data_IF_548867599772
#
_entry.id   IF_548867599772
#
_cell.length_a   1.000
_cell.length_b   1.000
_cell.length_c   1.000
_cell.angle_alpha   90.00
_cell.angle_beta   90.00
_cell.angle_gamma   90.00
#
_symmetry.space_group_name_H-M   'P 1'
#
loop_
_entity.id
_entity.type
_entity.pdbx_description
1 polymer ?
#
# COMPACT_ATOMS: atom_id res chain seq x y z
N UNK A 1 32.44 9.57 -4.97
CA UNK A 1 31.44 8.79 -4.46
C UNK A 1 31.80 7.35 -5.12
N UNK A 2 31.94 6.54 -4.38
CA UNK A 2 31.79 5.18 -4.62
C UNK A 2 30.39 4.51 -4.28
N UNK A 3 29.78 2.87 -4.70
CA UNK A 3 28.58 3.04 -4.87
C UNK A 3 29.21 1.62 -3.74
N UNK A 4 28.53 1.21 -2.49
CA UNK A 4 29.00 0.28 -1.40
C UNK A 4 27.27 -0.36 -1.13
N UNK A 5 27.52 -1.99 -0.97
CA UNK A 5 26.25 -2.33 -0.26
C UNK A 5 26.22 -1.93 1.21
N UNK A 6 25.37 -2.08 1.00
CA UNK A 6 23.98 -2.07 2.72
C UNK A 6 23.26 -2.63 2.69
N UNK A 7 23.24 -3.56 3.56
CA UNK A 7 22.13 -4.52 4.42
C UNK A 7 21.74 -3.92 5.66
N UNK A 8 20.02 -4.42 5.51
CA UNK A 8 19.37 -4.27 6.70
C UNK A 8 19.08 -5.60 7.55
N UNK A 9 18.56 -6.00 8.52
CA UNK A 9 17.80 -6.84 8.97
C UNK A 9 16.76 -6.34 10.18
N UNK A 10 15.89 -7.03 9.19
CA UNK A 10 14.39 -6.51 10.45
C UNK A 10 14.32 -8.07 11.42
N UNK A 11 13.94 -7.62 12.49
CA UNK A 11 13.77 -8.76 12.98
C UNK A 11 12.47 -8.34 14.70
N UNK A 12 11.89 -9.08 14.90
CA UNK A 12 10.94 -8.56 16.20
C UNK A 12 11.87 -8.27 17.27
N UNK A 13 11.28 -8.19 18.42
CA UNK A 13 11.71 -7.87 19.87
C UNK A 13 11.15 -9.04 20.15
N UNK A 14 10.81 -9.76 19.99
CA UNK A 14 10.77 -11.23 20.70
C UNK A 14 12.43 -11.75 21.27
N UNK A 15 12.31 -12.58 22.43
CA UNK A 15 13.51 -12.93 22.40
C UNK A 15 14.50 -13.74 21.69
N UNK A 16 14.06 -14.43 20.55
CA UNK A 16 14.30 -15.24 19.43
C UNK A 16 14.67 -14.36 18.54
N UNK A 17 14.25 -12.90 18.30
CA UNK A 17 14.62 -12.21 17.12
C UNK A 17 14.41 -12.39 15.58
N UNK A 18 13.06 -12.93 15.62
CA UNK A 18 12.30 -13.87 14.23
C UNK A 18 12.24 -12.45 13.15
N UNK A 19 13.19 -13.46 11.93
CA UNK A 19 13.15 -12.12 10.60
C UNK A 19 11.75 -11.63 10.29
N UNK A 20 11.32 -10.39 9.69
CA UNK A 20 10.60 -10.01 9.20
C UNK A 20 10.62 -10.32 7.99
N UNK A 21 9.96 -10.79 7.01
CA UNK A 21 9.76 -11.04 5.36
C UNK A 21 8.90 -9.88 5.38
N UNK A 22 8.78 -9.51 3.79
CA UNK A 22 7.83 -8.70 3.08
C UNK A 22 7.91 -7.32 3.62
N UNK A 23 8.76 -6.59 4.48
CA UNK A 23 8.91 -5.48 4.66
C UNK A 23 9.51 -4.47 3.36
N UNK A 24 8.34 -3.63 3.06
CA UNK A 24 8.72 -2.50 2.05
C UNK A 24 9.84 -1.64 2.61
N UNK A 25 10.57 -1.65 2.16
CA UNK A 25 12.30 -0.96 2.62
C UNK A 25 12.61 0.44 1.44
N UNK A 26 11.86 1.38 1.98
CA UNK A 26 12.41 2.64 1.33
C UNK A 26 13.55 3.79 1.48
N UNK A 27 14.60 3.99 0.83
CA UNK A 27 15.67 5.17 1.48
C UNK A 27 15.71 6.09 0.29
N UNK A 28 15.60 7.48 1.11
CA UNK A 28 15.55 8.84 1.15
C UNK A 28 16.67 9.26 1.46
N UNK A 29 16.98 10.60 0.41
CA UNK A 29 18.26 11.54 0.94
C UNK A 29 17.64 11.88 2.47
N UNK A 30 18.92 12.59 3.29
CA UNK A 30 18.71 12.71 4.66
C UNK A 30 17.62 13.69 4.89
N UNK A 31 17.10 14.79 4.14
CA UNK A 31 16.12 15.36 4.09
C UNK A 31 15.09 14.62 3.63
N UNK A 32 14.88 13.65 2.83
CA UNK A 32 13.59 13.21 2.79
C UNK A 32 12.43 13.61 1.84
N UNK A 33 13.73 14.44 0.81
CA UNK A 33 12.60 14.87 -0.43
C UNK A 33 12.90 14.00 -1.84
N UNK A 34 14.18 13.01 -1.19
CA UNK A 34 14.63 11.96 -2.84
C UNK A 34 14.68 10.69 -2.48
N UNK A 35 13.88 9.61 -3.37
CA UNK A 35 13.73 8.55 -2.86
C UNK A 35 15.18 8.38 -3.62
N UNK A 36 16.42 7.74 -3.17
CA UNK A 36 17.17 6.79 -3.72
C UNK A 36 16.74 5.31 -4.48
N UNK A 37 15.99 4.23 -3.44
CA UNK A 37 15.94 3.12 -3.90
C UNK A 37 14.86 2.64 -2.85
N UNK A 38 13.93 1.40 -3.07
CA UNK A 38 13.27 0.98 -2.35
C UNK A 38 13.43 -0.59 -2.88
N UNK A 39 13.00 -1.27 -1.90
CA UNK A 39 13.33 -2.77 -1.56
C UNK A 39 11.94 -3.76 -0.84
N UNK A 40 12.11 -4.92 -0.90
CA UNK A 40 11.38 -6.08 -0.02
C UNK A 40 12.26 -6.35 0.86
N UNK A 41 11.70 -6.83 2.29
CA UNK A 41 12.93 -7.72 3.06
C UNK A 41 12.41 -9.52 2.56
N UNK A 42 13.68 -9.87 2.39
CA UNK A 42 13.36 -11.30 2.03
C UNK A 42 13.20 -11.84 3.15
N UNK A 43 12.68 -13.59 3.04
CA UNK A 43 12.77 -14.34 4.18
C UNK A 43 13.08 -14.43 5.55
N UNK A 44 14.98 -14.74 5.25
CA UNK A 44 15.65 -14.14 6.28
C UNK A 44 15.68 -12.57 7.01
N UNK A 45 14.63 -11.69 6.69
CA UNK A 45 14.34 -10.61 6.99
C UNK A 45 15.51 -9.34 6.59
N UNK A 46 16.31 -9.78 5.46
CA UNK A 46 16.91 -8.96 4.94
C UNK A 46 16.70 -7.89 3.76
N UNK A 47 17.33 -6.78 3.85
CA UNK A 47 16.66 -5.91 2.51
C UNK A 47 18.52 -5.64 2.52
N UNK A 48 19.03 -5.45 0.76
CA UNK A 48 19.60 -5.08 0.72
C UNK A 48 19.69 -3.84 -0.56
N UNK A 49 20.37 -2.89 -0.95
CA UNK A 49 20.78 -2.00 -1.45
C UNK A 49 22.14 -1.91 -2.04
N UNK A 50 22.63 -0.26 -3.09
CA UNK A 50 23.63 0.03 -3.22
C UNK A 50 23.46 1.26 -2.95
N UNK A 51 23.92 1.71 -2.35
CA UNK A 51 24.17 3.41 -2.20
C UNK A 51 25.66 4.29 -2.25
N UNK A 52 25.63 5.11 -2.40
CA UNK A 52 26.65 6.20 -2.41
C UNK A 52 26.86 6.24 -1.27
N UNK A 53 28.55 5.76 -1.10
CA UNK A 53 29.33 6.28 0.51
C UNK A 53 29.32 7.73 0.78
N UNK A 54 29.76 7.75 2.34
CA UNK A 54 30.06 8.97 3.01
C UNK A 54 28.79 10.08 3.05
N UNK A 55 27.92 9.59 2.92
CA UNK A 55 26.77 10.00 3.37
C UNK A 55 25.11 9.61 4.42
N UNK A 56 24.55 10.21 4.87
CA UNK A 56 23.80 10.24 5.65
C UNK A 56 22.69 9.71 4.85
N UNK A 57 21.04 8.92 4.83
CA UNK A 57 20.28 8.44 4.61
C UNK A 57 18.99 8.48 5.11
N UNK A 58 17.74 8.69 5.01
CA UNK A 58 16.46 8.51 5.65
C UNK A 58 16.12 7.64 5.25
N UNK A 59 15.86 6.08 6.05
CA UNK A 59 15.19 5.38 5.83
C UNK A 59 13.65 4.70 6.48
N UNK A 60 12.61 4.26 5.73
CA UNK A 60 11.48 4.36 6.21
C UNK A 60 10.76 2.98 5.35
N UNK A 61 10.39 2.34 6.57
CA UNK A 61 9.38 1.18 6.85
C UNK A 61 8.22 0.81 6.53
N UNK A 62 7.42 -0.34 5.33
CA UNK A 62 6.23 -0.03 5.96
C UNK A 62 5.42 -1.56 5.82
N UNK A 63 4.72 -1.65 6.93
CA UNK A 63 4.11 -3.16 6.48
C UNK A 63 3.21 -3.18 7.82
N UNK A 64 1.99 -3.95 7.15
CA UNK A 64 0.81 -3.45 8.32
C UNK A 64 1.13 -4.49 9.50
N UNK A 65 0.68 -3.91 10.76
CA UNK A 65 0.74 -5.04 12.02
C UNK A 65 2.10 -4.49 12.90
N UNK A 66 2.87 -3.61 11.97
CA UNK A 66 4.05 -3.62 12.95
C UNK A 66 3.97 -2.49 13.08
N UNK A 67 4.78 -1.72 14.21
CA UNK A 67 5.83 -0.76 14.91
C UNK A 67 7.01 -0.35 14.72
N UNK A 68 7.16 0.57 13.77
CA UNK A 68 8.52 0.41 12.88
C UNK A 68 9.03 1.75 13.47
N UNK A 69 10.61 2.19 13.53
CA UNK A 69 10.95 2.81 13.87
C UNK A 69 11.46 3.89 13.05
N UNK A 70 10.01 4.67 12.28
CA UNK A 70 10.40 5.46 11.03
C UNK A 70 10.38 7.40 11.64
N UNK A 71 11.14 8.12 10.61
CA UNK A 71 12.19 7.44 10.35
C UNK A 71 13.52 6.85 10.87
N UNK A 72 14.82 6.35 10.19
CA UNK A 72 15.77 5.63 11.07
C UNK A 72 16.57 6.55 10.11
N UNK A 73 17.51 6.76 10.49
CA UNK A 73 18.41 7.63 9.69
C UNK A 73 20.00 6.63 9.91
N UNK A 74 20.79 6.46 8.97
CA UNK A 74 21.72 6.15 8.59
C UNK A 74 23.30 6.55 7.96
N UNK A 75 24.04 6.17 8.22
CA UNK A 75 25.28 6.58 8.09
C UNK A 75 26.17 5.62 7.34
N UNK A 76 26.05 5.66 5.91
CA UNK A 76 26.99 4.80 4.70
C UNK A 76 28.38 4.80 5.26
N UNK A 77 28.86 4.12 5.29
CA UNK A 77 30.53 4.50 5.44
C UNK A 77 31.09 3.95 3.81
N UNK A 78 32.66 4.76 3.76
CA UNK A 78 32.87 3.70 2.50
C UNK A 78 33.87 2.39 2.47
N UNK A 79 33.91 1.79 1.41
CA UNK A 79 34.61 0.94 1.62
C UNK A 79 36.03 0.57 1.76
N UNK A 80 36.40 0.15 3.01
CA UNK A 80 36.29 -1.73 3.45
C UNK A 80 35.13 -1.57 4.28
N UNK A 81 34.54 -0.41 4.87
CA UNK A 81 33.55 -0.44 6.00
C UNK A 81 32.33 -1.02 5.56
N UNK A 82 32.13 -2.02 7.03
CA UNK A 82 30.61 -2.48 6.69
C UNK A 82 29.28 -1.55 7.10
N UNK A 83 28.12 -1.98 6.34
CA UNK A 83 27.37 -1.05 6.17
C UNK A 83 25.94 -2.55 6.52
N UNK A 84 25.67 -2.68 7.75
CA UNK A 84 24.89 -3.50 7.90
C UNK A 84 23.97 -2.91 9.22
N UNK A 85 22.96 -2.91 9.17
CA UNK A 85 21.72 -2.31 10.41
C UNK A 85 20.70 -3.11 10.51
N UNK A 86 20.72 -3.19 11.75
CA UNK A 86 19.75 -3.77 12.94
C UNK A 86 18.50 -2.78 13.16
N UNK A 87 16.83 -3.80 13.02
CA UNK A 87 16.25 -2.25 13.11
C UNK A 87 15.43 -3.87 13.56
N UNK A 88 14.93 -3.28 14.84
CA UNK A 88 13.55 -3.93 15.79
C UNK A 88 12.13 -3.30 15.16
N UNK A 89 11.32 -4.20 15.26
CA UNK A 89 10.02 -4.07 14.96
C UNK A 89 9.31 -4.67 15.84
N UNK A 90 8.30 -3.85 16.24
CA UNK A 90 7.33 -4.48 17.87
C UNK A 90 5.85 -4.91 16.75
N UNK A 91 5.54 -6.48 16.72
CA UNK A 91 4.46 -7.13 16.38
C UNK A 91 3.60 -6.25 16.91
N UNK A 92 2.36 -5.66 16.32
CA UNK A 92 1.46 -5.44 17.32
C UNK A 92 0.40 -6.74 16.39
N UNK A 93 -0.11 -7.31 17.90
CA UNK A 93 -1.15 -8.48 18.21
C UNK A 93 -2.21 -7.26 17.53
N UNK A 94 -3.46 -7.99 16.15
CA UNK A 94 -4.37 -7.11 15.50
C UNK A 94 -5.40 -6.90 17.01
N UNK A 95 -6.04 -6.06 17.64
CA UNK A 95 -7.40 -5.90 18.13
C UNK A 95 -8.21 -6.55 17.80
N UNK A 96 -8.76 -7.39 18.81
CA UNK A 96 -9.94 -8.28 18.50
C UNK A 96 -10.78 -7.57 19.35
N UNK A 97 -12.34 -7.35 18.55
CA UNK A 97 -13.52 -6.40 19.38
C UNK A 97 -14.31 -7.24 20.50
N UNK A 98 -14.63 -7.07 21.62
CA UNK A 98 -15.44 -7.81 23.01
C UNK A 98 -16.66 -8.44 21.94
N UNK A 99 -17.40 -7.62 20.88
CA UNK A 99 -18.40 -7.96 20.28
C UNK A 99 -18.36 -8.56 18.76
N UNK A 100 -18.41 -9.30 18.17
CA UNK A 100 -18.84 -9.97 16.91
C UNK A 100 -19.35 -9.46 15.80
N UNK A 101 -20.17 -8.48 16.07
CA UNK A 101 -20.43 -7.19 15.26
C UNK A 101 -19.49 -6.17 14.94
N UNK A 102 -19.22 -6.01 15.51
CA UNK A 102 -17.75 -5.14 15.28
C UNK A 102 -16.63 -5.43 14.49
N UNK A 103 -16.06 -4.58 13.51
CA UNK A 103 -14.62 -4.55 13.40
C UNK A 103 -13.65 -3.77 13.90
N UNK A 104 -12.76 -4.47 14.84
CA UNK A 104 -11.84 -3.78 14.71
C UNK A 104 -10.73 -2.64 13.92
N UNK A 105 -11.02 -1.52 13.19
CA UNK A 105 -10.68 -0.37 12.28
C UNK A 105 -8.97 0.56 13.27
N UNK A 106 -7.47 -0.15 12.67
CA UNK A 106 -6.94 0.07 13.34
C UNK A 106 -5.59 0.64 12.32
N UNK A 107 -4.74 1.75 12.84
CA UNK A 107 -3.91 1.27 11.80
C UNK A 107 -2.55 2.87 12.41
N UNK A 108 -1.79 2.68 11.56
CA UNK A 108 -0.24 3.97 11.84
C UNK A 108 -0.50 5.00 10.95
N UNK A 109 -0.63 6.78 10.86
CA UNK A 109 -0.72 7.49 10.54
C UNK A 109 0.73 8.22 11.08
N UNK A 110 1.18 8.69 9.53
CA UNK A 110 2.48 9.70 9.29
C UNK A 110 2.44 10.81 8.54
N UNK A 111 3.47 11.67 8.37
CA UNK A 111 3.67 13.08 8.22
C UNK A 111 4.03 12.58 6.96
N UNK A 112 4.14 13.86 5.53
CA UNK A 112 4.73 13.70 4.73
C UNK A 112 6.56 12.84 4.87
N UNK A 113 7.26 13.65 5.74
CA UNK A 113 8.64 13.73 6.13
C UNK A 113 8.37 12.42 6.78
N UNK A 114 7.62 11.00 6.94
CA UNK A 114 7.84 9.90 7.77
C UNK A 114 7.83 10.01 8.97
N UNK A 115 7.18 11.54 10.29
CA UNK A 115 7.26 11.39 11.57
C UNK A 115 6.32 10.40 11.83
N UNK A 116 5.80 10.28 12.88
CA UNK A 116 3.92 9.83 13.28
C UNK A 116 3.42 11.16 13.40
N UNK A 117 1.86 10.89 12.94
CA UNK A 117 1.17 11.59 12.59
C UNK A 117 0.02 12.34 14.13
N UNK A 118 0.91 12.69 14.77
CA UNK A 118 0.73 12.71 16.40
C UNK A 118 -0.65 13.80 16.34
N UNK A 119 -1.70 13.81 17.21
CA UNK A 119 -3.25 14.31 17.48
C UNK A 119 -3.85 14.53 16.25
N UNK A 120 -3.84 13.65 15.75
CA UNK A 120 -4.97 13.98 14.53
C UNK A 120 -6.39 13.19 14.64
N UNK A 121 -7.04 14.11 14.50
CA UNK A 121 -8.84 13.85 15.10
C UNK A 121 -9.42 13.03 13.67
N UNK A 122 -9.88 12.42 14.00
CA UNK A 122 -10.80 11.80 12.87
C UNK A 122 -12.07 11.13 13.25
N UNK A 123 -13.09 12.01 12.32
CA UNK A 123 -14.38 11.77 12.98
C UNK A 123 -15.34 10.76 11.94
N UNK A 124 -16.22 9.91 12.43
CA UNK A 124 -17.12 8.88 11.73
C UNK A 124 -18.39 8.59 11.95
N UNK A 125 -18.97 9.16 10.83
CA UNK A 125 -20.71 9.29 10.65
C UNK A 125 -21.22 8.50 10.26
N UNK A 126 -21.59 7.63 10.86
CA UNK A 126 -22.62 6.25 10.21
C UNK A 126 -23.46 6.90 9.60
N UNK A 127 -23.85 5.93 8.06
CA UNK A 127 -24.95 6.32 7.05
C UNK A 127 -25.83 5.08 6.82
N UNK A 128 -26.18 4.18 8.08
CA UNK A 128 -27.09 2.94 7.66
C UNK A 128 -27.89 3.40 8.91
N UNK A 129 -29.09 2.76 9.04
CA UNK A 129 -30.31 2.83 9.93
C UNK A 129 -29.74 1.76 10.93
N UNK A 130 -30.15 2.48 12.20
CA UNK A 130 -30.44 1.43 13.35
C UNK A 130 -30.42 -0.08 12.87
N UNK A 131 -29.31 -0.81 13.61
CA UNK A 131 -29.63 -2.18 13.75
C UNK A 131 -30.60 -2.75 15.07
N UNK A 132 -31.54 -3.28 14.45
CA UNK A 132 -32.59 -3.76 15.37
C UNK A 132 -32.06 -5.33 15.65
N UNK A 133 -31.88 -5.09 16.88
CA UNK A 133 -31.23 -6.45 17.52
C UNK A 133 -31.90 -6.62 18.60
N UNK A 134 -32.56 -8.37 18.27
CA UNK A 134 -33.43 -8.86 19.57
C UNK A 134 -34.10 -8.03 20.23
N UNK A 135 -34.89 -7.07 19.35
CA UNK A 135 -35.79 -5.98 19.91
C UNK A 135 -35.41 -5.18 20.41
N UNK A 136 -34.23 -4.85 20.28
CA UNK A 136 -33.07 -3.32 20.52
C UNK A 136 -32.78 -2.97 19.54
N UNK A 137 -33.05 -1.40 19.37
CA UNK A 137 -31.96 -0.54 18.49
C UNK A 137 -30.99 -0.20 18.90
N UNK A 138 -29.86 -0.80 18.08
CA UNK A 138 -28.91 -0.63 18.51
C UNK A 138 -28.06 0.98 17.76
N UNK A 139 -28.26 2.52 18.78
CA UNK A 139 -28.12 3.42 17.77
C UNK A 139 -26.34 3.54 17.71
N UNK A 140 -25.96 4.22 16.92
CA UNK A 140 -24.74 4.27 15.98
C UNK A 140 -24.28 5.84 16.16
N UNK A 141 -23.57 5.85 17.18
CA UNK A 141 -23.34 7.70 17.23
C UNK A 141 -21.50 8.53 16.39
N UNK A 142 -21.82 9.59 15.81
CA UNK A 142 -20.35 9.86 15.66
C UNK A 142 -19.49 9.96 16.67
N UNK A 143 -18.37 8.91 16.29
CA UNK A 143 -17.41 8.30 17.19
C UNK A 143 -16.15 9.14 16.66
N UNK A 144 -15.56 10.10 17.17
CA UNK A 144 -14.31 10.87 17.16
C UNK A 144 -12.98 9.97 17.91
N UNK A 145 -11.82 9.94 16.98
CA UNK A 145 -11.28 8.98 17.48
C UNK A 145 -9.58 10.32 16.82
N UNK A 146 -8.69 10.10 18.36
CA UNK A 146 -7.12 10.37 18.13
C UNK A 146 -6.23 10.11 18.19
N UNK A 147 -5.10 9.92 17.21
CA UNK A 147 -3.75 9.66 16.61
C UNK A 147 -3.32 9.94 17.90
N UNK A 148 -2.24 8.56 18.11
CA UNK A 148 -1.07 8.61 20.12
C UNK A 148 0.00 9.31 19.00
N UNK A 149 1.24 9.44 20.09
CA UNK A 149 2.15 10.06 19.89
C UNK A 149 3.46 9.19 18.81
N UNK A 150 2.36 8.01 18.42
CA UNK A 150 3.12 6.81 17.81
C UNK A 150 2.49 7.40 15.87
N UNK A 151 1.25 8.24 15.92
CA UNK A 151 0.82 8.39 15.22
C UNK A 151 -0.28 7.45 14.79
N UNK A 152 -0.73 6.02 16.27
CA UNK A 152 -1.84 4.94 15.97
C UNK A 152 -2.99 5.39 16.43
N UNK A 153 -3.94 5.24 15.38
CA UNK A 153 -5.30 5.18 15.98
C UNK A 153 -5.69 4.10 16.18
N UNK A 154 -6.97 3.90 16.80
CA UNK A 154 -8.15 2.75 16.71
C UNK A 154 -9.58 3.01 16.93
N UNK A 155 -10.13 2.17 16.17
CA UNK A 155 -11.89 2.71 16.12
C UNK A 155 -12.57 1.14 16.34
N UNK A 156 -13.67 0.96 16.81
CA UNK A 156 -14.48 0.13 16.90
C UNK A 156 -15.81 0.61 15.44
N UNK A 157 -16.19 -0.41 14.88
CA UNK A 157 -17.21 0.40 13.65
C UNK A 157 -17.66 -1.06 13.62
N UNK A 158 -19.03 -1.02 13.21
CA UNK A 158 -20.32 -2.17 12.97
C UNK A 158 -19.61 -2.32 11.93
N UNK A 159 -19.97 -3.84 11.57
CA UNK A 159 -18.82 -4.52 10.32
C UNK A 159 -20.52 -4.59 8.98
N UNK A 160 -20.01 -4.56 8.20
CA UNK A 160 -21.14 -3.83 6.88
C UNK A 160 -21.90 -2.94 6.68
N UNK A 161 -21.37 -1.78 7.81
CA UNK A 161 -21.71 -0.45 8.27
C UNK A 161 -21.13 0.38 7.24
N UNK A 162 -21.76 1.83 6.50
CA UNK A 162 -20.99 2.24 5.97
C UNK A 162 -21.15 3.95 6.67
N UNK A 163 -19.61 4.71 6.52
CA UNK A 163 -19.34 6.04 7.13
C UNK A 163 -18.52 7.09 6.21
N UNK A 164 -19.33 7.92 6.49
CA UNK A 164 -18.79 9.16 6.14
C UNK A 164 -17.77 9.37 6.80
N UNK A 165 -16.86 9.51 6.79
CA UNK A 165 -15.08 10.01 7.16
C UNK A 165 -14.50 11.51 7.05
N UNK A 166 -14.17 12.21 8.07
CA UNK A 166 -13.01 13.42 8.16
C UNK A 166 -12.53 13.29 8.78
N UNK A 167 -11.00 13.84 8.45
CA UNK A 167 -9.45 13.86 8.97
C UNK A 167 -8.82 15.13 9.19
N UNK A 168 -8.89 15.48 10.07
CA UNK A 168 -8.16 16.79 10.46
C UNK A 168 -7.37 17.24 9.58
N UNK A 169 -6.87 18.28 8.86
CA UNK A 169 -6.49 19.09 8.08
C UNK A 169 -6.55 18.15 6.67
N UNK A 170 -7.81 17.73 6.15
CA UNK A 170 -7.97 17.36 5.34
C UNK A 170 -9.90 17.19 5.02
N UNK A 171 -9.94 18.51 5.45
CA UNK A 171 -11.47 18.65 5.66
C UNK A 171 -12.22 18.65 4.53
N UNK A 172 -11.24 18.97 3.12
CA UNK A 172 -12.19 18.78 1.81
C UNK A 172 -12.05 17.24 1.38
N UNK A 173 -11.57 16.74 2.40
CA UNK A 173 -11.85 15.12 1.81
C UNK A 173 -12.97 14.07 2.30
N UNK A 174 -13.51 14.80 2.35
CA UNK A 174 -14.99 13.47 3.20
C UNK A 174 -14.60 12.45 2.28
N UNK A 175 -14.55 11.31 2.81
CA UNK A 175 -14.44 9.80 2.49
C UNK A 175 -15.44 9.17 2.98
N UNK A 176 -16.19 8.44 2.23
CA UNK A 176 -17.21 7.32 2.53
C UNK A 176 -16.21 5.64 2.26
N UNK A 177 -16.37 4.93 3.40
CA UNK A 177 -16.05 3.59 4.21
C UNK A 177 -16.90 2.99 4.08
N UNK A 178 -16.46 1.56 3.51
CA UNK A 178 -17.17 -0.04 4.16
C UNK A 178 -17.15 -0.63 5.09
N UNK A 179 -17.06 -1.01 5.98
CA UNK A 179 -16.47 -1.67 6.93
C UNK A 179 -16.48 -3.34 6.80
N UNK A 180 -15.63 -3.66 6.31
CA UNK A 180 -15.75 -5.19 6.04
C UNK A 180 -15.97 -6.21 6.90
N UNK A 181 -16.55 -7.49 6.16
CA UNK A 181 -17.05 -8.19 7.57
C UNK A 181 -16.03 -9.14 8.18
N UNK A 182 -15.50 -8.59 8.81
CA UNK A 182 -13.83 -8.52 9.56
C UNK A 182 -13.62 -8.38 11.16
N UNK A 183 -13.27 -9.03 11.54
CA UNK A 183 -12.74 -8.96 13.01
C UNK A 183 -12.23 -7.79 13.24
N UNK A 184 -11.06 -6.98 11.94
CA UNK A 184 -10.29 -6.02 12.39
C UNK A 184 -9.80 -6.16 10.78
N UNK A 185 -9.23 -4.54 10.67
CA UNK A 185 -8.81 -3.91 9.55
C UNK A 185 -7.60 -2.94 9.78
N UNK A 186 -7.23 -2.59 8.71
CA UNK A 186 -6.07 -1.62 8.40
C UNK A 186 -6.89 -0.25 8.27
N UNK A 187 -6.68 0.49 8.86
CA UNK A 187 -7.87 2.24 9.02
C UNK A 187 -7.30 2.88 8.05
N UNK A 188 -5.89 3.16 7.78
CA UNK A 188 -5.11 3.60 6.41
C UNK A 188 -5.98 3.06 5.14
N UNK A 189 -5.24 1.93 4.98
CA UNK A 189 -6.11 1.29 3.48
C UNK A 189 -7.85 1.66 3.29
N UNK A 190 -8.74 1.65 4.66
CA UNK A 190 -10.09 1.95 4.08
C UNK A 190 -10.19 3.42 4.19
N UNK A 191 -9.46 3.94 4.65
CA UNK A 191 -9.44 5.81 4.19
C UNK A 191 -8.62 6.06 3.07
N UNK A 192 -7.65 5.36 2.61
CA UNK A 192 -7.03 5.66 1.21
C UNK A 192 -6.66 4.12 0.58
N UNK A 193 -7.78 3.04 0.46
CA UNK A 193 -7.85 2.02 -0.45
C UNK A 193 -6.45 2.24 -1.94
N UNK A 194 -5.36 1.46 -1.71
CA UNK A 194 -4.76 1.69 -2.94
C UNK A 194 -5.62 -0.18 -3.85
N UNK A 195 -4.81 0.09 -5.20
CA UNK A 195 -4.79 -1.09 -5.84
C UNK A 195 -4.01 -2.01 -5.38
N UNK A 196 -4.84 -3.24 -4.63
CA UNK A 196 -4.04 -4.66 -4.57
C UNK A 196 -3.97 -5.42 -5.68
N UNK A 197 -5.26 -5.53 -6.49
CA UNK A 197 -4.39 -6.48 -7.90
C UNK A 197 -5.23 -5.86 -8.91
N UNK A 198 -5.42 -6.27 -9.64
CA UNK A 198 -6.64 -6.15 -11.10
C UNK A 198 -6.14 -7.68 -11.99
N UNK A 199 -7.47 -8.33 -12.49
CA UNK A 199 -7.84 -8.96 -12.52
C UNK A 199 -8.81 -9.05 -13.94
N UNK A 200 -8.45 -9.86 -15.32
CA UNK A 200 -8.93 -9.54 -16.27
C UNK A 200 -9.51 -10.71 -17.12
N UNK A 201 -10.47 -10.35 -17.58
CA UNK A 201 -11.24 -11.36 -18.24
C UNK A 201 -11.31 -11.39 -19.50
N UNK A 202 -11.28 -12.29 -20.71
CA UNK A 202 -11.13 -13.80 -20.28
C UNK A 202 -9.52 -13.52 -18.92
N UNK A 203 -9.21 -14.42 -18.63
CA UNK A 203 -7.98 -14.65 -18.19
C UNK A 203 -6.73 -15.14 -18.51
N UNK A 204 -5.68 -14.51 -18.86
CA UNK A 204 -4.24 -14.82 -19.32
C UNK A 204 -3.59 -16.04 -18.80
N UNK A 205 -2.00 -16.31 -19.59
CA UNK A 205 -1.48 -15.34 -20.48
C UNK A 205 -1.79 -15.53 -21.86
N UNK A 206 -1.34 -14.39 -22.68
CA UNK A 206 -1.87 -14.56 -24.01
C UNK A 206 -1.49 -14.10 -25.05
N UNK A 207 -1.34 -14.63 -26.10
CA UNK A 207 -0.51 -14.81 -27.56
C UNK A 207 -1.18 -14.03 -28.14
N UNK A 208 -0.50 -13.06 -29.41
CA UNK A 208 -1.06 -12.17 -30.42
C UNK A 208 -0.24 -12.07 -31.20
N UNK A 209 -0.60 -12.36 -32.40
CA UNK A 209 0.43 -12.03 -33.68
C UNK A 209 0.43 -10.46 -33.85
N UNK A 210 1.23 -9.77 -34.55
CA UNK A 210 1.61 -8.69 -34.88
C UNK A 210 0.29 -8.27 -35.76
N UNK A 211 -0.66 -7.05 -35.33
CA UNK A 211 -1.78 -6.36 -35.56
C UNK A 211 -3.01 -7.10 -35.31
N UNK A 212 -2.72 -8.38 -34.34
CA UNK A 212 -4.24 -8.96 -33.69
C UNK A 212 -4.33 -7.76 -32.46
N UNK A 213 -6.00 -7.84 -32.24
CA UNK A 213 -6.49 -6.76 -31.11
C UNK A 213 -7.23 -8.36 -29.91
N UNK A 214 -7.06 -7.83 -28.77
CA UNK A 214 -7.64 -8.66 -27.52
C UNK A 214 -8.51 -7.80 -26.85
N UNK A 215 -9.76 -7.32 -26.37
CA UNK A 215 -10.42 -6.49 -25.71
C UNK A 215 -10.22 -7.57 -24.36
N UNK A 216 -10.04 -6.75 -22.98
CA UNK A 216 -10.32 -7.41 -21.99
C UNK A 216 -11.43 -6.81 -20.74
N UNK A 217 -11.73 -7.01 -20.32
CA UNK A 217 -12.40 -6.50 -19.24
C UNK A 217 -11.81 -6.78 -17.61
N UNK A 218 -11.24 -5.40 -17.24
CA UNK A 218 -10.45 -5.27 -16.17
C UNK A 218 -10.97 -5.47 -14.89
N UNK A 219 -11.13 -6.17 -13.84
CA UNK A 219 -11.36 -5.84 -12.41
C UNK A 219 -10.24 -5.36 -11.56
N UNK A 220 -10.38 -4.16 -11.05
CA UNK A 220 -9.53 -3.46 -10.26
C UNK A 220 -10.12 -3.73 -8.85
N UNK A 221 -9.46 -4.54 -7.65
CA UNK A 221 -9.38 -4.61 -6.42
C UNK A 221 -8.78 -3.75 -5.36
N UNK A 222 -9.10 -3.25 -4.60
CA UNK A 222 -8.55 -2.40 -3.40
C UNK A 222 -8.04 -3.12 -1.80
N UNK A 223 -7.41 -2.60 -1.59
CA UNK A 223 -6.83 -3.10 -0.27
C UNK A 223 -8.07 -2.92 0.54
N UNK A 224 -9.08 -2.21 0.58
CA UNK A 224 -10.41 -2.66 1.22
C UNK A 224 -11.26 -3.58 1.01
N UNK A 225 -10.96 -4.21 -0.16
CA UNK A 225 -11.79 -5.37 -0.43
C UNK A 225 -12.78 -4.82 -1.18
N UNK A 226 -12.69 -3.79 -1.85
CA UNK A 226 -13.77 -3.34 -2.86
C UNK A 226 -13.34 -3.59 -4.25
N UNK A 227 -14.28 -2.93 -5.26
CA UNK A 227 -13.51 -3.00 -6.73
C UNK A 227 -13.50 -1.53 -6.56
N UNK A 228 -13.00 -0.79 -7.65
CA UNK A 228 -13.05 0.36 -8.37
C UNK A 228 -13.22 0.73 -9.48
N UNK A 229 -14.09 1.84 -9.75
CA UNK A 229 -14.17 2.16 -11.60
C UNK A 229 -12.46 1.83 -11.97
N UNK A 230 -12.43 1.12 -13.61
CA UNK A 230 -11.53 1.65 -14.70
C UNK A 230 -11.12 2.58 -14.64
N UNK A 231 -11.83 3.93 -14.75
CA UNK A 231 -11.61 4.97 -14.96
C UNK A 231 -10.71 5.75 -14.33
N UNK A 232 -10.81 5.27 -12.90
CA UNK A 232 -9.50 6.14 -11.61
C UNK A 232 -8.45 5.66 -11.86
N UNK A 233 -8.44 4.19 -13.42
CA UNK A 233 -6.61 3.29 -13.62
C UNK A 233 -6.18 4.11 -15.02
N UNK A 234 -4.85 4.58 -14.61
CA UNK A 234 -4.20 5.15 -16.04
C UNK A 234 -3.29 3.57 -16.64
N UNK A 235 -4.33 3.29 -17.60
CA UNK A 235 -3.73 2.09 -18.04
C UNK A 235 -2.20 2.52 -18.90
N UNK A 236 -1.59 1.48 -19.45
CA UNK A 236 -0.29 1.76 -19.83
C UNK A 236 0.52 0.41 -20.18
N UNK A 237 1.81 0.23 -20.90
CA UNK A 237 2.14 -0.98 -20.98
C UNK A 237 3.65 -1.09 -20.76
N UNK A 238 4.38 -2.24 -20.75
CA UNK A 238 5.96 -1.93 -20.12
C UNK A 238 6.83 -1.49 -21.35
N UNK A 239 6.20 -1.84 -22.97
CA UNK A 239 6.50 -1.62 -23.99
C UNK A 239 5.74 -1.23 -24.81
N UNK A 240 5.67 -0.40 -25.74
CA UNK A 240 4.77 0.35 -27.08
C UNK A 240 5.11 0.13 -28.29
N UNK A 241 6.22 -0.56 -28.24
CA UNK A 241 6.54 -1.11 -29.53
C UNK A 241 5.76 -2.38 -29.77
N UNK A 242 5.93 -3.11 -28.07
CA UNK A 242 5.25 -4.72 -28.62
C UNK A 242 4.54 -4.54 -28.06
N UNK A 243 3.45 -3.94 -27.29
CA UNK A 243 2.33 -4.08 -27.22
C UNK A 243 1.17 -2.46 -27.15
N UNK A 244 0.12 -1.88 -27.68
CA UNK A 244 -0.52 -1.01 -27.57
C UNK A 244 -1.55 -1.39 -26.88
N UNK A 245 -2.06 -0.12 -25.85
CA UNK A 245 -3.11 -0.66 -24.91
C UNK A 245 -4.22 1.00 -25.26
N UNK A 246 -5.24 0.46 -25.31
CA UNK A 246 -6.67 1.64 -25.27
C UNK A 246 -7.29 1.23 -24.18
N UNK A 247 -8.29 2.13 -23.32
CA UNK A 247 -9.43 2.29 -23.09
C UNK A 247 -10.32 2.72 -23.37
N UNK A 248 -11.21 2.22 -24.09
CA UNK A 248 -12.55 3.16 -24.26
C UNK A 248 -13.86 2.26 -23.48
N UNK A 249 -14.78 2.70 -22.88
CA UNK A 249 -15.93 2.03 -22.33
C UNK A 249 -15.41 1.19 -21.37
N UNK A 250 -14.69 1.20 -20.51
CA UNK A 250 -14.52 -0.08 -19.66
C UNK A 250 -13.77 -0.99 -20.18
N UNK A 251 -13.66 -1.09 -21.05
CA UNK A 251 -13.22 -2.40 -22.25
C UNK A 251 -11.51 -1.83 -22.38
N UNK A 252 -10.71 -3.04 -21.98
CA UNK A 252 -8.71 -2.58 -22.60
C UNK A 252 -8.91 -3.48 -23.98
N UNK A 253 -8.79 -2.50 -24.70
CA UNK A 253 -8.00 -3.18 -26.29
C UNK A 253 -6.75 -2.98 -26.48
N UNK A 254 -6.22 -4.62 -26.28
CA UNK A 254 -4.58 -4.30 -26.27
C UNK A 254 -4.70 -4.90 -27.93
N UNK A 255 -3.45 -4.55 -28.37
CA UNK A 255 -2.81 -4.30 -29.95
C UNK A 255 -1.10 -4.79 -30.00
N UNK A 256 -1.31 -6.36 -30.50
CA UNK A 256 0.02 -6.77 -30.87
C UNK A 256 0.77 -5.64 -32.08
N UNK A 257 1.91 -5.30 -31.52
CA UNK A 257 2.88 -4.54 -32.50
C UNK A 257 3.82 -4.53 -33.34
N UNK A 258 5.01 -5.38 -32.51
CA UNK A 258 6.42 -6.15 -33.12
C UNK A 258 6.72 -7.69 -32.20
N UNK A 259 6.91 -8.48 -32.41
CA UNK A 259 7.10 -9.48 -31.84
C UNK A 259 8.41 -9.56 -30.63
N UNK A 260 7.88 -9.73 -29.27
CA UNK A 260 8.13 -9.83 -28.00
C UNK A 260 7.19 -10.26 -26.90
N UNK A 261 7.73 -9.74 -25.88
CA UNK A 261 7.14 -9.95 -24.29
C UNK A 261 6.31 -8.26 -23.87
N UNK A 262 5.39 -7.63 -23.69
CA UNK A 262 4.39 -7.13 -23.14
C UNK A 262 4.26 -6.90 -21.87
N UNK A 263 3.53 -6.33 -21.32
CA UNK A 263 3.13 -5.88 -20.09
C UNK A 263 2.25 -5.38 -19.87
N UNK A 264 0.67 -5.39 -19.59
CA UNK A 264 -0.48 -4.59 -19.15
C UNK A 264 -0.01 -4.31 -17.89
N UNK A 265 -0.65 -2.57 -17.65
CA UNK A 265 0.12 -1.79 -16.23
C UNK A 265 -0.86 -1.24 -15.96
N UNK A 266 -1.27 -0.97 -15.00
CA UNK A 266 -2.60 0.00 -14.18
C UNK A 266 -1.98 0.53 -12.87
N UNK A 267 -2.31 2.21 -13.15
CA UNK A 267 -1.71 2.72 -12.09
C UNK A 267 -3.25 3.35 -11.97
N UNK A 268 -3.54 4.03 -10.09
CA UNK A 268 -4.43 4.75 -10.27
C UNK A 268 -4.20 6.29 -10.60
N UNK A 269 -5.81 6.60 -10.61
CA UNK A 269 -4.70 8.69 -11.28
C UNK A 269 -5.12 9.27 -10.04
N UNK A 270 -5.29 9.42 -8.96
CA UNK A 270 -5.35 9.83 -7.55
C UNK A 270 -4.01 9.42 -6.92
N UNK A 271 -3.52 8.62 -7.39
CA UNK A 271 -2.03 8.14 -6.45
C UNK A 271 -1.26 8.94 -7.30
N UNK A 272 -0.69 9.88 -7.08
CA UNK A 272 0.33 11.10 -7.07
C UNK A 272 1.78 9.96 -7.05
N UNK A 273 1.85 8.66 -7.18
CA UNK A 273 3.36 8.13 -6.96
C UNK A 273 4.24 9.17 -7.52
N UNK A 274 4.76 10.03 -6.63
CA UNK A 274 6.12 10.22 -7.33
C UNK A 274 6.15 8.77 -8.12
N UNK A 275 6.88 8.95 -9.57
CA UNK A 275 7.31 8.04 -10.43
C UNK A 275 8.50 7.38 -9.40
N UNK A 276 8.50 6.37 -8.93
CA UNK A 276 9.60 5.38 -8.60
C UNK A 276 9.79 4.47 -9.55
N UNK A 277 11.16 4.98 -10.47
CA UNK A 277 11.14 4.09 -11.41
C UNK A 277 11.81 2.69 -11.05
N UNK A 278 11.07 1.59 -11.56
CA UNK A 278 11.31 0.06 -10.73
C UNK A 278 10.19 0.01 -9.38
N UNK A 279 9.04 0.72 -9.10
CA UNK A 279 8.05 0.27 -7.91
C UNK A 279 7.67 -0.79 -9.01
N UNK A 280 7.81 -1.82 -8.06
CA UNK A 280 6.33 -2.94 -8.61
C UNK A 280 5.28 -2.31 -8.36
N UNK A 281 4.49 -2.15 -10.18
CA UNK A 281 3.44 -1.47 -10.19
C UNK A 281 2.54 -2.94 -9.47
N UNK A 282 1.57 -2.40 -8.53
CA UNK A 282 0.68 -3.54 -7.34
C UNK A 282 -0.61 -3.59 -8.59
N UNK A 283 -0.05 -4.64 -9.49
CA UNK A 283 -0.48 -5.28 -10.25
C UNK A 283 -0.11 -6.33 -10.65
N UNK A 284 -0.51 -7.61 -10.69
CA UNK A 284 0.63 -8.64 -11.09
C UNK A 284 0.47 -8.19 -12.84
N UNK A 285 1.51 -7.82 -13.45
CA UNK A 285 1.38 -7.50 -14.76
C UNK A 285 1.08 -8.74 -15.88
N UNK A 286 0.21 -8.35 -16.99
CA UNK A 286 -0.28 -9.29 -17.09
C UNK A 286 0.20 -9.78 -18.40
N UNK A 287 1.20 -10.70 -18.53
CA UNK A 287 2.24 -11.17 -19.64
C UNK A 287 1.05 -11.63 -21.20
N UNK A 288 2.00 -10.42 -22.24
CA UNK A 288 1.35 -10.94 -23.29
C UNK A 288 2.34 -10.89 -24.05
N UNK A 289 2.58 -12.16 -25.08
CA UNK A 289 3.83 -12.53 -26.50
C UNK A 289 3.01 -12.31 -27.22
N UNK A 290 3.32 -11.40 -28.30
CA UNK A 290 3.13 -11.17 -29.91
C UNK A 290 4.66 -11.68 -30.21
N UNK A 291 3.83 -12.27 -31.22
CA UNK A 291 4.36 -13.46 -32.47
C UNK A 291 4.71 -12.75 -34.10
#
# INVERSE_FOLDING_TARGET
MSFVPVDMFLKDTSPIKNPIPDVVVRVFSADGKMVFTQTLTNDDGKASFLLPDQATYQVRFYKFGLSLPNPKYIDVLPSPGVNSFDVAAEVMEPPIPLDVRLCTCFGFFRNPDGSPADAVDMAFIPKFRPLLLDGSAMLVERTIIRTDERGYAQVNLVRNGQYDVTVQGMEDMQRRINVPDAPNVNLPDLLFPVIDRITFDPPGPYTLNVGDELQLTPTVHTTDGNTTDTYDVIWGTSDANVLGVLLAGGIITIRGGSPGTGYVTGTRADQIIVRIPDSPIVGVPLPVVVQ
#
